data_IF_136907774480
#
_entry.id   IF_136907774480
#
_cell.length_a   1.000
_cell.length_b   1.000
_cell.length_c   1.000
_cell.angle_alpha   90.00
_cell.angle_beta   90.00
_cell.angle_gamma   90.00
#
_symmetry.space_group_name_H-M   'P 1'
#
loop_
_entity.id
_entity.type
_entity.pdbx_description
1 polymer ?
#
# COMPACT_ATOMS: atom_id res chain seq x y z
N UNK A 1 -19.24 5.69 17.31
CA UNK A 1 -18.44 4.90 17.43
C UNK A 1 -17.58 5.49 18.74
N UNK A 2 -17.97 7.06 19.37
CA UNK A 2 -17.61 7.28 20.47
C UNK A 2 -17.96 6.89 21.93
N UNK A 3 -19.33 6.51 21.63
CA UNK A 3 -20.06 5.37 22.93
C UNK A 3 -19.77 4.47 23.25
N UNK A 4 -18.94 3.30 22.12
CA UNK A 4 -17.80 2.29 22.02
C UNK A 4 -16.72 2.67 22.54
N UNK A 5 -16.28 3.47 22.47
CA UNK A 5 -14.59 4.26 22.60
C UNK A 5 -14.80 4.73 24.40
N UNK A 6 -15.47 5.02 24.68
CA UNK A 6 -16.25 5.65 26.39
C UNK A 6 -16.50 4.38 27.13
N UNK A 7 -17.27 3.43 26.18
CA UNK A 7 -17.21 2.18 27.04
C UNK A 7 -16.66 1.09 27.25
N UNK A 8 -14.64 1.60 26.52
CA UNK A 8 -13.66 0.71 26.71
C UNK A 8 -13.71 -0.86 25.80
N UNK A 9 -14.39 -0.40 24.50
CA UNK A 9 -14.70 -1.40 23.40
C UNK A 9 -13.88 -1.80 22.55
N UNK A 10 -12.89 -0.55 22.81
CA UNK A 10 -11.70 -0.49 21.82
C UNK A 10 -10.72 0.89 21.95
N UNK A 11 -9.44 0.59 21.67
CA UNK A 11 -8.37 1.68 22.34
C UNK A 11 -7.86 3.01 20.86
N UNK A 12 -8.38 1.94 19.58
CA UNK A 12 -7.91 3.57 18.71
C UNK A 12 -8.61 3.20 17.99
N UNK A 13 -9.29 4.33 17.06
CA UNK A 13 -10.23 4.66 16.32
C UNK A 13 -9.35 4.80 15.40
N UNK A 14 -9.74 4.38 13.79
CA UNK A 14 -9.07 4.43 12.97
C UNK A 14 -10.13 4.53 11.67
N UNK A 15 -9.11 4.78 10.26
CA UNK A 15 -9.95 5.02 9.22
C UNK A 15 -9.10 4.03 8.06
N UNK A 16 -9.86 3.96 6.81
CA UNK A 16 -9.71 3.12 5.82
C UNK A 16 -10.38 3.56 4.64
N UNK A 17 -9.72 3.62 3.46
CA UNK A 17 -10.17 3.31 2.44
C UNK A 17 -11.50 4.90 1.87
N UNK A 18 -10.79 6.04 2.70
CA UNK A 18 -11.54 7.36 2.86
C UNK A 18 -10.65 8.50 1.76
N UNK A 19 -11.18 9.16 1.18
CA UNK A 19 -10.64 10.17 0.35
C UNK A 19 -10.02 11.49 1.31
N UNK A 20 -8.76 11.81 1.43
CA UNK A 20 -8.59 12.92 2.21
C UNK A 20 -9.51 14.47 2.48
N UNK A 21 -10.42 14.32 1.85
CA UNK A 21 -10.96 15.58 2.00
C UNK A 21 -12.80 14.77 2.94
N UNK A 22 -12.79 13.69 2.88
CA UNK A 22 -13.64 13.14 3.85
C UNK A 22 -13.05 12.63 5.27
N UNK A 23 -11.69 12.12 5.22
CA UNK A 23 -10.91 12.10 6.49
C UNK A 23 -10.91 13.43 7.09
N UNK A 24 -10.47 14.67 6.41
CA UNK A 24 -10.83 15.92 7.69
C UNK A 24 -12.17 15.93 8.08
N UNK A 25 -13.41 16.20 6.87
CA UNK A 25 -14.22 16.49 7.53
C UNK A 25 -14.74 15.41 8.55
N UNK A 26 -14.30 13.99 8.43
CA UNK A 26 -14.88 13.12 10.04
C UNK A 26 -14.17 13.86 11.19
N UNK A 27 -12.74 13.86 11.15
CA UNK A 27 -11.81 14.81 11.87
C UNK A 27 -12.15 15.91 12.40
N UNK A 28 -12.60 16.93 11.80
CA UNK A 28 -13.84 18.23 12.05
C UNK A 28 -14.89 18.11 12.85
N UNK A 29 -15.72 17.35 12.44
CA UNK A 29 -16.74 16.64 13.08
C UNK A 29 -16.21 15.98 14.02
N UNK A 30 -15.19 14.93 14.93
CA UNK A 30 -15.15 14.33 15.63
C UNK A 30 -14.73 15.56 16.74
N UNK A 31 -13.39 16.74 16.17
CA UNK A 31 -12.94 17.50 16.85
C UNK A 31 -14.71 18.53 17.73
N UNK A 32 -15.10 19.10 16.89
CA UNK A 32 -16.48 19.81 17.19
C UNK A 32 -17.11 19.55 18.25
N UNK A 33 -17.62 18.19 18.04
CA UNK A 33 -18.44 17.23 18.81
C UNK A 33 -17.75 16.86 20.23
N UNK A 34 -16.33 16.71 20.36
CA UNK A 34 -16.00 16.60 21.45
C UNK A 34 -15.72 14.85 21.25
N UNK A 35 -15.98 13.91 20.57
CA UNK A 35 -15.80 12.81 19.72
C UNK A 35 -14.31 11.69 19.31
N UNK A 36 -14.26 10.55 20.15
CA UNK A 36 -12.91 10.43 19.78
C UNK A 36 -12.33 10.62 18.54
N UNK A 37 -11.21 11.27 18.58
CA UNK A 37 -10.46 11.31 17.33
C UNK A 37 -9.86 10.11 16.64
N UNK A 38 -9.77 9.94 15.30
CA UNK A 38 -8.87 9.11 14.41
C UNK A 38 -7.86 8.86 15.03
N UNK A 39 -7.15 8.38 15.29
CA UNK A 39 -5.39 8.18 15.46
C UNK A 39 -4.64 7.11 14.48
N UNK A 40 -5.17 6.63 13.33
CA UNK A 40 -4.65 5.56 12.54
C UNK A 40 -5.35 5.52 11.41
N UNK A 41 -4.64 5.40 10.15
CA UNK A 41 -5.29 5.62 8.78
C UNK A 41 -4.46 4.23 8.22
N UNK A 42 -5.17 3.46 7.78
CA UNK A 42 -4.79 2.09 6.90
C UNK A 42 -5.24 2.15 5.69
N UNK A 43 -3.96 2.40 4.40
CA UNK A 43 -4.25 2.51 3.43
C UNK A 43 -3.38 1.51 2.20
N UNK A 44 -3.46 1.60 1.11
CA UNK A 44 -2.59 1.10 0.08
C UNK A 44 -1.71 1.69 -0.30
N UNK A 45 -0.20 0.97 0.01
CA UNK A 45 1.25 1.47 -0.09
C UNK A 45 2.23 0.21 -0.79
N UNK A 46 3.18 0.92 -1.61
CA UNK A 46 4.21 0.01 -2.21
C UNK A 46 4.72 0.43 -3.32
N UNK A 47 6.08 0.14 -3.52
CA UNK A 47 6.41 1.08 -4.72
C UNK A 47 5.84 1.33 -6.24
N UNK A 48 4.88 0.69 -5.88
CA UNK A 48 4.40 0.73 -7.79
C UNK A 48 2.57 1.75 -7.25
N UNK A 49 2.15 1.98 -5.58
CA UNK A 49 0.81 2.64 -5.23
C UNK A 49 1.43 3.47 -4.46
N UNK A 50 1.38 4.69 -5.06
CA UNK A 50 2.19 5.91 -3.78
C UNK A 50 1.38 6.91 -3.95
N UNK A 51 0.09 7.10 -4.84
CA UNK A 51 -0.70 8.31 -5.03
C UNK A 51 -0.63 9.60 -3.45
N UNK A 52 -0.87 8.10 -2.37
CA UNK A 52 -1.50 8.89 -1.00
C UNK A 52 -0.35 9.55 -0.30
N UNK A 53 0.84 9.47 -1.43
CA UNK A 53 2.56 10.65 -1.07
C UNK A 53 1.86 12.62 -0.99
N UNK A 54 0.91 12.06 -1.99
CA UNK A 54 0.91 13.78 -2.76
C UNK A 54 -0.36 14.26 -1.59
N UNK A 55 -0.88 13.93 -0.95
CA UNK A 55 -2.30 14.41 -0.22
C UNK A 55 -2.74 13.94 1.34
N UNK A 56 -2.82 12.10 1.14
CA UNK A 56 -3.46 11.68 2.13
C UNK A 56 -2.37 11.65 3.14
N UNK A 57 -1.05 11.43 3.14
CA UNK A 57 0.01 11.19 4.29
C UNK A 57 0.23 12.23 4.54
N UNK A 58 0.73 13.51 3.79
CA UNK A 58 0.55 14.54 4.24
C UNK A 58 -0.60 15.02 5.21
N UNK A 59 -1.68 14.82 5.07
CA UNK A 59 -2.93 15.48 5.89
C UNK A 59 -2.92 14.25 7.24
N UNK A 60 -2.80 13.19 6.92
CA UNK A 60 -2.83 12.26 8.21
C UNK A 60 -1.28 13.34 9.29
N UNK A 61 -0.12 13.24 8.77
CA UNK A 61 0.46 13.92 9.85
C UNK A 61 0.36 15.17 10.29
N UNK A 62 -0.63 16.28 9.71
CA UNK A 62 -0.92 17.08 9.91
C UNK A 62 -1.99 17.55 11.00
N UNK A 63 -3.14 15.93 11.25
CA UNK A 63 -4.12 15.77 11.99
C UNK A 63 -3.49 14.99 13.39
N UNK A 64 -1.94 14.22 13.37
CA UNK A 64 -1.42 13.52 14.07
C UNK A 64 -1.91 11.71 14.06
N UNK A 65 -2.27 11.58 12.79
CA UNK A 65 -2.80 10.36 12.45
C UNK A 65 -1.83 9.58 12.02
N UNK A 66 -1.46 8.14 12.44
CA UNK A 66 -0.17 7.79 12.24
C UNK A 66 -0.67 6.12 10.47
N UNK A 67 -0.18 6.34 9.68
CA UNK A 67 -0.04 5.66 8.70
C UNK A 67 0.10 3.94 8.56
N UNK A 68 -0.60 3.36 8.24
CA UNK A 68 -0.36 1.84 8.08
C UNK A 68 -0.45 1.39 6.67
N UNK A 69 0.70 0.93 6.26
CA UNK A 69 0.74 0.87 4.87
C UNK A 69 0.04 -0.86 4.44
N UNK A 70 -1.12 -1.22 3.92
CA UNK A 70 -1.23 -2.17 3.28
C UNK A 70 -1.00 -2.77 1.97
N UNK A 71 -0.95 -3.99 1.26
CA UNK A 71 -0.24 -4.27 0.24
C UNK A 71 1.02 -3.82 -0.22
N UNK A 72 1.95 -4.00 0.48
CA UNK A 72 3.39 -3.44 0.52
C UNK A 72 4.02 -4.33 -0.94
N UNK A 73 3.56 -5.68 -1.20
CA UNK A 73 3.87 -6.20 -2.46
C UNK A 73 3.11 -5.98 -3.31
N UNK A 74 1.92 -4.83 -3.28
CA UNK A 74 0.85 -4.88 -4.02
C UNK A 74 -0.02 -6.47 -4.56
N UNK A 75 -0.66 -6.63 -3.18
CA UNK A 75 -1.16 -8.15 -3.75
C UNK A 75 -0.39 -9.17 -3.97
N UNK A 76 0.64 -9.58 -4.17
CA UNK A 76 1.60 -9.97 -5.10
C UNK A 76 2.25 -9.94 -6.20
N UNK A 77 1.03 -8.79 -6.87
CA UNK A 77 1.84 -8.12 -8.18
C UNK A 77 3.25 -8.67 -8.52
N UNK A 78 3.86 -7.66 -7.58
CA UNK A 78 5.68 -7.50 -7.63
C UNK A 78 6.78 -8.35 -7.88
N UNK A 79 5.85 -9.78 -7.54
CA UNK A 79 6.20 -11.17 -7.27
C UNK A 79 5.80 -11.93 -8.30
N UNK A 80 5.59 -11.45 -9.53
CA UNK A 80 5.00 -12.12 -10.52
C UNK A 80 6.22 -11.73 -11.82
N UNK A 81 5.48 -12.43 -13.52
CA UNK A 81 6.42 -12.31 -13.91
C UNK A 81 5.64 -11.16 -15.57
N UNK A 82 5.64 -10.55 -15.93
CA UNK A 82 4.34 -10.46 -17.11
C UNK A 82 4.27 -11.44 -17.66
N UNK A 83 4.88 -12.12 -18.09
CA UNK A 83 4.24 -13.55 -18.57
C UNK A 83 2.56 -14.12 -17.63
N UNK A 84 3.47 -14.10 -16.60
CA UNK A 84 2.44 -14.79 -15.60
C UNK A 84 1.26 -14.28 -15.39
N UNK A 85 0.92 -13.02 -15.41
CA UNK A 85 0.15 -12.22 -15.23
C UNK A 85 -0.85 -12.20 -16.63
N UNK A 86 -0.30 -12.05 -18.18
CA UNK A 86 -0.84 -12.34 -19.25
C UNK A 86 -1.59 -14.02 -19.45
N UNK A 87 -1.24 -14.93 -18.48
CA UNK A 87 -1.05 -16.00 -18.94
C UNK A 87 -3.07 -15.82 -17.78
N UNK A 88 -3.04 -15.40 -16.93
CA UNK A 88 -4.36 -15.33 -15.78
C UNK A 88 -3.86 -15.60 -14.13
N UNK A 89 -2.91 -16.23 -14.11
CA UNK A 89 -2.64 -16.40 -13.01
C UNK A 89 -3.61 -17.34 -12.35
N UNK A 90 -3.39 -17.75 -11.00
CA UNK A 90 -3.40 -18.83 -9.63
C UNK A 90 -4.15 -18.49 -8.78
N UNK A 91 -4.66 -19.19 -7.91
CA UNK A 91 -5.06 -18.46 -6.81
C UNK A 91 -5.85 -17.08 -6.13
N UNK A 92 -4.94 -16.35 -5.60
CA UNK A 92 -5.87 -15.40 -5.02
C UNK A 92 -6.24 -14.35 -6.68
N UNK A 93 -5.47 -14.56 -7.96
CA UNK A 93 -5.25 -13.95 -9.14
C UNK A 93 -5.89 -14.45 -10.19
N UNK A 94 -6.45 -15.46 -9.70
CA UNK A 94 -7.01 -17.14 -10.59
C UNK A 94 -8.13 -15.87 -10.98
N UNK A 95 -8.49 -15.68 -12.31
CA UNK A 95 -9.78 -14.40 -12.84
C UNK A 95 -11.31 -15.11 -13.12
N UNK A 96 -11.65 -16.28 -12.30
CA UNK A 96 -12.77 -16.83 -12.11
C UNK A 96 -13.09 -16.33 -10.74
N UNK A 97 -12.41 -15.82 -9.98
CA UNK A 97 -12.70 -15.95 -8.57
C UNK A 97 -12.93 -13.86 -8.42
N UNK A 98 -13.73 -13.71 -7.64
CA UNK A 98 -13.66 -12.33 -7.21
C UNK A 98 -12.17 -11.38 -6.64
N UNK A 99 -11.95 -12.09 -6.04
CA UNK A 99 -10.50 -11.63 -5.97
C UNK A 99 -9.65 -11.27 -6.95
N UNK A 100 -9.39 -12.58 -7.56
CA UNK A 100 -8.67 -12.51 -8.75
C UNK A 100 -8.89 -11.55 -9.86
N UNK A 101 -10.41 -11.14 -10.44
CA UNK A 101 -11.30 -9.94 -11.01
C UNK A 101 -10.28 -9.05 -10.24
N UNK A 102 -10.70 -8.70 -9.49
CA UNK A 102 -10.39 -7.10 -8.36
C UNK A 102 -9.28 -7.04 -9.13
N UNK A 103 -7.47 -8.06 -8.21
CA UNK A 103 -6.21 -8.10 -8.42
C UNK A 103 -5.94 -7.37 -10.00
N UNK A 104 -6.81 -7.96 -10.97
CA UNK A 104 -6.50 -7.87 -12.39
C UNK A 104 -7.05 -6.79 -12.83
N UNK A 105 -7.99 -6.27 -12.32
CA UNK A 105 -8.89 -4.81 -12.83
C UNK A 105 -7.82 -3.55 -12.16
N UNK A 106 -7.47 -4.07 -11.01
CA UNK A 106 -5.96 -2.75 -10.52
C UNK A 106 -4.35 -2.81 -11.23
N UNK A 107 -4.27 -4.04 -11.54
CA UNK A 107 -2.86 -4.07 -11.70
C UNK A 107 -2.69 -4.68 -13.45
N UNK A 108 -3.34 -5.14 -13.98
CA UNK A 108 -3.07 -5.60 -15.45
C UNK A 108 -3.27 -5.03 -16.33
N UNK A 109 -3.16 -3.50 -16.39
CA UNK A 109 -2.85 -2.41 -16.89
C UNK A 109 -1.60 -2.19 -17.85
N UNK A 110 -1.63 -1.56 -18.90
CA UNK A 110 -0.36 -1.25 -19.92
C UNK A 110 1.54 -0.84 -18.86
N UNK A 111 0.88 0.14 -18.40
CA UNK A 111 2.13 1.09 -17.66
C UNK A 111 2.27 -0.12 -16.57
N UNK A 112 1.11 -0.20 -15.74
CA UNK A 112 1.58 -1.24 -14.54
C UNK A 112 2.39 -2.62 -14.99
N UNK A 113 1.86 -3.26 -16.35
CA UNK A 113 2.83 -4.32 -16.92
C UNK A 113 4.45 -3.84 -17.51
N UNK A 114 4.77 -2.68 -17.58
CA UNK A 114 5.81 -2.14 -18.41
C UNK A 114 6.55 -1.95 -16.97
N UNK A 115 6.35 -0.78 -15.77
CA UNK A 115 6.79 -1.17 -14.61
C UNK A 115 6.76 -2.51 -13.72
N UNK A 116 6.20 -3.39 -13.97
CA UNK A 116 6.26 -4.76 -13.89
C UNK A 116 7.56 -5.39 -14.51
N UNK A 117 8.06 -5.05 -15.97
CA UNK A 117 9.16 -5.75 -16.07
C UNK A 117 10.95 -4.55 -15.41
N UNK A 118 10.19 -3.72 -15.97
CA UNK A 118 11.11 -2.87 -15.25
C UNK A 118 11.85 -3.43 -13.58
N UNK A 119 10.58 -3.65 -12.72
CA UNK A 119 10.92 -4.39 -11.51
C UNK A 119 11.41 -5.62 -11.50
N UNK A 120 10.93 -6.60 -12.23
CA UNK A 120 12.05 -7.90 -12.99
C UNK A 120 13.66 -7.73 -13.06
N UNK A 121 14.02 -6.48 -14.10
CA UNK A 121 14.84 -6.35 -14.53
C UNK A 121 15.82 -6.17 -13.58
N UNK A 122 15.74 -5.06 -12.54
CA UNK A 122 16.27 -4.02 -11.52
C UNK A 122 16.39 -5.46 -10.43
N UNK A 123 15.73 -6.45 -9.96
CA UNK A 123 15.79 -7.45 -9.07
C UNK A 123 16.57 -8.47 -9.47
N UNK A 124 16.68 -8.60 -10.94
CA UNK A 124 18.00 -9.58 -11.48
C UNK A 124 19.40 -8.89 -11.27
N UNK A 125 19.38 -7.48 -12.02
CA UNK A 125 20.76 -7.02 -11.97
C UNK A 125 21.31 -6.37 -10.59
N UNK A 126 20.18 -6.41 -9.77
CA UNK A 126 20.54 -6.46 -8.56
C UNK A 126 21.17 -7.55 -7.53
N UNK A 127 20.72 -8.87 -7.87
CA UNK A 127 20.58 -10.08 -7.42
C UNK A 127 19.77 -10.07 -6.35
N UNK A 128 18.34 -9.89 -6.12
CA UNK A 128 18.14 -9.36 -5.17
C UNK A 128 16.63 -9.81 -5.03
N UNK A 129 15.41 -10.55 -4.57
CA UNK A 129 14.31 -11.25 -4.29
C UNK A 129 13.36 -9.87 -4.73
N UNK A 130 12.29 -10.12 -5.49
CA UNK A 130 11.66 -9.42 -5.87
C UNK A 130 10.50 -8.87 -4.71
N UNK A 131 10.02 -9.68 -3.73
CA UNK A 131 9.25 -8.97 -2.31
C UNK A 131 10.95 -8.66 -1.37
N UNK A 132 11.86 -8.87 -1.32
CA UNK A 132 13.29 -8.20 -0.58
C UNK A 132 13.44 -6.92 -1.03
N UNK A 133 13.11 -6.46 -2.23
CA UNK A 133 13.02 -5.29 -2.88
C UNK A 133 12.23 -4.37 -2.38
N UNK A 134 10.93 -4.76 -2.43
CA UNK A 134 9.20 -4.40 -2.15
C UNK A 134 9.44 -4.16 -0.32
N UNK A 135 9.67 -5.24 0.75
CA UNK A 135 9.45 -5.05 2.01
C UNK A 135 10.91 -4.03 2.18
N UNK A 136 12.01 -3.93 1.56
CA UNK A 136 13.17 -3.06 1.82
C UNK A 136 12.92 -1.64 1.49
N UNK A 137 12.57 -1.34 0.25
CA UNK A 137 11.93 0.40 -0.31
C UNK A 137 11.10 0.33 0.80
N UNK A 138 10.05 -0.03 1.50
CA UNK A 138 8.87 0.49 2.03
C UNK A 138 9.64 0.91 3.18
N UNK A 139 10.28 -0.18 3.74
CA UNK A 139 10.57 0.24 4.92
C UNK A 139 11.69 1.53 5.36
N UNK A 140 12.83 1.33 3.80
CA UNK A 140 14.14 2.19 4.68
C UNK A 140 13.90 3.25 3.50
N UNK A 141 13.00 3.68 2.34
CA UNK A 141 13.23 4.42 1.05
C UNK A 141 11.71 5.42 0.95
N UNK A 142 11.15 4.69 1.99
CA UNK A 142 9.29 5.37 1.88
C UNK A 142 9.52 6.86 2.37
N UNK A 143 8.75 7.54 2.36
CA UNK A 143 7.89 8.50 3.16
C UNK A 143 7.12 7.93 4.56
N UNK A 144 7.41 7.14 4.81
CA UNK A 144 6.57 6.60 5.97
C UNK A 144 7.80 6.40 7.11
N UNK A 145 7.15 6.79 8.27
CA UNK A 145 8.41 7.29 9.13
C UNK A 145 7.41 6.20 10.78
N UNK A 146 8.57 5.68 11.11
CA UNK A 146 8.14 4.95 12.37
C UNK A 146 8.42 5.58 13.91
N UNK A 147 8.83 7.08 13.86
CA UNK A 147 8.89 7.73 14.78
C UNK A 147 7.25 8.31 14.78
N UNK A 148 6.90 8.03 13.73
CA UNK A 148 5.37 9.33 13.84
C UNK A 148 4.19 8.22 14.02
N UNK A 149 4.64 6.85 14.48
CA UNK A 149 3.83 5.55 14.49
C UNK A 149 3.05 5.14 13.43
N UNK A 150 3.91 5.07 11.68
CA UNK A 150 3.48 4.39 10.86
C UNK A 150 4.18 3.03 10.41
N UNK A 151 3.36 2.16 10.08
CA UNK A 151 3.73 0.32 10.35
C UNK A 151 3.41 -0.02 8.81
N UNK A 152 4.05 -0.97 8.51
CA UNK A 152 3.75 -2.07 7.35
C UNK A 152 2.78 -3.14 7.70
N UNK A 153 1.94 -3.26 6.85
CA UNK A 153 0.82 -4.17 7.42
C UNK A 153 1.30 -5.67 6.50
N UNK A 154 1.85 -6.64 6.68
CA UNK A 154 2.54 -7.94 6.15
C UNK A 154 1.20 -8.55 6.39
N UNK A 155 0.77 -9.62 5.14
CA UNK A 155 0.08 -10.36 4.92
C UNK A 155 0.83 -11.89 4.67
N UNK A 156 0.35 -12.85 4.98
CA UNK A 156 1.13 -14.24 4.65
C UNK A 156 -0.05 -15.60 4.78
N UNK A 157 0.51 -16.36 3.82
CA UNK A 157 -0.31 -17.22 4.18
C UNK A 157 0.52 -18.85 4.34
N UNK A 158 1.56 -18.37 5.02
CA UNK A 158 2.43 -19.27 5.82
C UNK A 158 3.38 -18.75 6.63
N UNK A 159 3.04 -19.05 7.38
CA UNK A 159 4.46 -18.39 9.06
C UNK A 159 6.11 -18.18 8.77
N UNK A 160 6.37 -19.41 7.05
CA UNK A 160 7.21 -18.78 6.58
C UNK A 160 7.91 -17.98 5.80
N UNK A 161 6.55 -17.20 5.02
CA UNK A 161 6.24 -16.25 4.27
C UNK A 161 6.47 -15.17 4.96
N UNK A 162 6.05 -14.90 6.22
CA UNK A 162 6.58 -13.88 7.33
C UNK A 162 7.75 -13.66 8.00
N UNK A 163 8.28 -14.95 8.56
CA UNK A 163 9.57 -14.80 8.82
C UNK A 163 10.33 -14.36 7.74
N UNK A 164 10.78 -15.22 6.41
CA UNK A 164 11.06 -14.53 5.44
C UNK A 164 10.93 -12.79 5.33
N UNK A 165 9.60 -12.33 5.18
CA UNK A 165 9.33 -10.92 5.27
C UNK A 165 10.51 -10.38 5.93
N UNK A 166 10.48 -10.73 7.60
CA UNK A 166 11.24 -10.18 8.68
C UNK A 166 12.48 -10.05 8.10
N UNK A 167 12.77 -11.35 8.21
CA UNK A 167 14.28 -11.49 7.47
C UNK A 167 15.13 -10.54 6.43
N UNK A 168 14.39 -10.28 5.52
CA UNK A 168 14.22 -9.59 4.53
C UNK A 168 14.67 -7.58 4.86
N UNK A 169 13.85 -7.50 5.46
CA UNK A 169 14.05 -6.43 6.21
C UNK A 169 15.05 -5.75 7.17
N UNK A 170 15.68 -6.96 8.17
CA UNK A 170 16.59 -7.00 8.61
C UNK A 170 17.67 -6.63 8.23
N UNK A 171 18.01 -6.88 6.68
CA UNK A 171 19.15 -6.62 6.16
C UNK A 171 19.61 -5.26 5.62
N UNK A 172 18.66 -4.57 6.50
CA UNK A 172 19.30 -2.80 6.32
C UNK A 172 18.33 -2.24 5.25
N UNK A 173 18.87 -1.03 4.51
CA UNK A 173 18.01 -0.09 3.37
C UNK A 173 18.74 -1.26 2.23
N UNK A 174 18.11 -0.46 0.55
CA UNK A 174 18.68 -1.19 -0.92
C UNK A 174 20.03 -0.06 -0.79
N UNK A 175 20.99 -0.48 -1.84
CA UNK A 175 21.67 0.31 -2.74
C UNK A 175 21.31 1.15 -2.94
N UNK A 176 21.82 2.92 -2.53
CA UNK A 176 20.61 4.13 -3.27
C UNK A 176 20.53 4.38 -4.70
N UNK A 177 21.13 3.48 -5.45
CA UNK A 177 21.52 3.05 -6.62
C UNK A 177 20.07 2.52 -7.29
N UNK A 178 19.46 1.44 -6.76
CA UNK A 178 18.64 0.92 -6.57
C UNK A 178 17.10 1.60 -6.39
N UNK A 179 17.39 1.97 -5.16
CA UNK A 179 15.81 2.85 -4.62
C UNK A 179 15.86 3.78 -5.48
N UNK A 180 16.29 4.56 -6.27
CA UNK A 180 16.60 5.58 -7.59
C UNK A 180 15.71 4.60 -8.49
N UNK A 181 16.15 3.63 -8.76
CA UNK A 181 15.93 2.75 -10.08
C UNK A 181 14.32 2.61 -10.08
N UNK A 182 14.07 2.53 -8.65
CA UNK A 182 12.67 1.95 -8.08
C UNK A 182 11.68 3.18 -8.13
N UNK A 183 12.27 4.90 -7.68
CA UNK A 183 11.29 5.81 -7.53
C UNK A 183 11.56 5.94 -9.13
N UNK A 184 11.98 5.96 -10.01
CA UNK A 184 11.88 5.81 -11.90
C UNK A 184 11.19 4.85 -12.05
N UNK A 185 10.12 4.12 -11.75
CA UNK A 185 9.58 3.07 -11.75
C UNK A 185 8.07 3.58 -11.50
N UNK A 186 7.75 4.71 -10.29
CA UNK A 186 6.64 5.12 -10.09
C UNK A 186 6.06 6.31 -11.45
N UNK A 187 7.39 7.06 -11.94
CA UNK A 187 6.93 7.57 -13.12
C UNK A 187 6.05 7.25 -14.01
N UNK A 188 6.57 5.75 -14.34
CA UNK A 188 6.36 5.06 -15.45
C UNK A 188 4.71 4.30 -15.43
N UNK A 189 4.21 4.23 -13.81
CA UNK A 189 3.13 3.28 -13.71
C UNK A 189 1.91 4.67 -13.07
N UNK A 190 2.65 5.33 -12.29
CA UNK A 190 1.34 6.11 -12.13
C UNK A 190 0.36 7.03 -12.32
N UNK A 191 0.45 6.62 -13.56
CA UNK A 191 -1.32 7.51 -14.18
C UNK A 191 -2.45 5.92 -14.08
N UNK A 192 -1.95 4.51 -14.47
CA UNK A 192 -2.70 3.71 -14.00
C UNK A 192 -2.58 2.73 -12.58
N UNK A 193 -1.52 3.39 -12.34
CA UNK A 193 -1.50 2.82 -11.15
C UNK A 193 -2.74 3.12 -10.16
N UNK A 194 -3.46 1.89 -9.05
CA UNK A 194 -4.77 2.31 -8.40
C UNK A 194 -4.14 3.44 -7.24
N UNK A 195 -5.25 4.16 -6.74
CA UNK A 195 -5.09 5.08 -5.71
C UNK A 195 -5.65 3.94 -4.24
N UNK A 196 -6.68 3.02 -4.75
CA UNK A 196 -7.08 2.12 -3.23
C UNK A 196 -7.84 0.71 -4.15
N UNK A 197 -8.34 -0.05 -3.45
CA UNK A 197 -8.99 -1.07 -3.59
C UNK A 197 -10.39 -1.09 -4.56
N UNK A 198 -10.99 0.49 -4.51
CA UNK A 198 -12.34 0.43 -4.62
C UNK A 198 -12.52 1.75 -5.48
N UNK A 199 -11.22 1.33 -6.63
CA UNK A 199 -10.85 2.42 -7.44
C UNK A 199 -11.81 1.87 -9.17
N UNK A 200 -12.64 2.05 -9.16
CA UNK A 200 -13.75 1.46 -10.45
C UNK A 200 -14.67 1.20 -9.59
N UNK A 201 -15.05 1.20 -8.53
CA UNK A 201 -16.27 2.06 -7.88
C UNK A 201 -16.88 3.06 -8.03
N UNK A 202 -17.54 2.88 -8.32
CA UNK A 202 -18.30 4.91 -8.98
C UNK A 202 -17.73 5.62 -7.51
N UNK A 203 -16.70 6.00 -7.36
CA UNK A 203 -16.39 7.47 -6.32
C UNK A 203 -16.81 8.46 -6.80
N UNK A 204 -17.27 8.55 -8.31
CA UNK A 204 -17.57 10.22 -9.28
C UNK A 204 -19.01 10.47 -8.85
N UNK A 205 -19.99 9.64 -7.60
CA UNK A 205 -21.00 9.94 -7.47
C UNK A 205 -21.33 10.43 -5.98
N UNK A 206 -20.58 10.36 -4.83
CA UNK A 206 -20.64 10.85 -3.48
C UNK A 206 -19.77 12.01 -2.98
N UNK A 207 -19.43 13.03 -3.89
CA UNK A 207 -19.18 14.14 -3.27
C UNK A 207 -20.66 15.06 -3.90
#
# INVERSE_FOLDING_TARGET
MDALYKAGKFKRFGLSNFLPAQVQELYDCCKENNYVLPTVFQGMYSPVTRHSEADLIPLCRKLGISYNAYSPIAGGFLVKTVEAMKKGGVGRWDPNHLAGKLYHSLYNRPKMLEGLQQWEDIANDAGLGKAEMAFRYITYHSVLDGDKGDGIVIGATKPEQLEQALLVIEKGPLEQSVAKMIDAIWETVKDDAPYDTYQGQDRKESL
#
